data_IF_825487003444
#
_entry.id   IF_825487003444
#
_cell.length_a   1.000
_cell.length_b   1.000
_cell.length_c   1.000
_cell.angle_alpha   90.00
_cell.angle_beta   90.00
_cell.angle_gamma   90.00
#
_symmetry.space_group_name_H-M   'P 1'
#
loop_
_entity.id
_entity.type
_entity.pdbx_description
1 polymer ?
#
# COMPACT_ATOMS: atom_id res chain seq x y z
N UNK A 1 -11.14 12.08 56.23
CA UNK A 1 -11.52 11.07 55.90
C UNK A 1 -11.83 11.45 54.44
N UNK A 2 -11.37 11.51 52.95
CA UNK A 2 -12.32 12.12 52.38
C UNK A 2 -12.36 10.79 51.37
N UNK A 3 -13.48 10.54 50.86
CA UNK A 3 -14.03 8.99 49.92
C UNK A 3 -14.02 9.61 48.65
N UNK A 4 -12.73 8.73 48.55
CA UNK A 4 -12.28 8.97 46.80
C UNK A 4 -13.26 7.85 46.00
N UNK A 5 -14.66 8.82 45.52
CA UNK A 5 -14.80 7.67 44.04
C UNK A 5 -14.82 7.79 42.73
N UNK A 6 -14.12 6.69 42.51
CA UNK A 6 -13.54 6.71 40.98
C UNK A 6 -14.48 6.84 40.10
N UNK A 7 -14.09 8.04 39.79
CA UNK A 7 -15.36 8.68 38.23
C UNK A 7 -15.07 8.08 37.29
N UNK A 8 -16.16 7.08 36.74
CA UNK A 8 -16.76 6.39 35.75
C UNK A 8 -15.81 6.51 34.18
N UNK A 9 -15.16 5.17 34.66
CA UNK A 9 -14.13 4.36 33.12
C UNK A 9 -15.47 4.39 32.35
N UNK A 10 -15.53 6.02 31.30
CA UNK A 10 -16.65 5.99 30.28
C UNK A 10 -15.19 5.04 29.20
N UNK A 11 -16.12 3.89 28.80
CA UNK A 11 -16.00 2.49 27.77
C UNK A 11 -15.87 3.55 26.38
N UNK A 12 -14.99 3.94 25.95
CA UNK A 12 -14.69 4.51 24.70
C UNK A 12 -15.00 3.97 23.58
N UNK A 13 -16.18 3.26 23.04
CA UNK A 13 -16.17 2.74 21.97
C UNK A 13 -15.88 3.56 20.89
N UNK A 14 -14.80 2.84 20.32
CA UNK A 14 -14.00 3.70 19.07
C UNK A 14 -15.03 2.99 18.23
N UNK A 15 -15.77 3.86 17.16
CA UNK A 15 -16.27 3.32 16.47
C UNK A 15 -15.12 3.21 14.80
N UNK A 16 -14.94 2.32 14.58
CA UNK A 16 -13.73 2.09 13.79
C UNK A 16 -14.42 2.94 12.23
N UNK A 17 -13.55 3.95 11.81
CA UNK A 17 -13.61 5.37 11.17
C UNK A 17 -14.22 4.14 10.02
N UNK A 18 -15.02 4.08 9.49
CA UNK A 18 -15.54 3.82 8.47
C UNK A 18 -15.02 5.41 7.43
N UNK A 19 -13.72 5.46 7.15
CA UNK A 19 -13.67 6.12 5.51
C UNK A 19 -14.51 6.14 4.88
N UNK A 20 -15.53 6.78 4.77
CA UNK A 20 -16.97 7.40 3.69
C UNK A 20 -16.10 8.46 3.10
N UNK A 21 -15.53 8.41 1.94
CA UNK A 21 -14.68 8.67 1.15
C UNK A 21 -16.23 7.82 -0.54
N UNK A 22 -16.04 8.58 -1.68
CA UNK A 22 -16.19 7.81 -2.35
C UNK A 22 -15.43 6.67 -2.81
N UNK A 23 -15.20 5.59 -1.62
CA UNK A 23 -14.27 4.75 -1.94
C UNK A 23 -14.81 3.32 -3.56
N UNK A 24 -14.07 4.42 -4.64
CA UNK A 24 -13.56 2.90 -5.70
C UNK A 24 -13.26 1.70 -4.69
N UNK A 25 -14.24 1.24 -4.59
CA UNK A 25 -14.33 -0.40 -3.92
C UNK A 25 -12.58 -0.73 -4.55
N UNK A 26 -12.12 -0.92 -3.77
CA UNK A 26 -10.18 -1.18 -3.77
C UNK A 26 -10.94 -2.16 -4.99
N UNK A 27 -10.15 -2.18 -6.21
CA UNK A 27 -10.15 -3.26 -6.86
C UNK A 27 -8.95 -4.26 -6.71
N UNK A 28 -9.16 -5.47 -5.86
CA UNK A 28 -7.75 -6.51 -6.02
C UNK A 28 -7.25 -6.39 -7.15
N UNK A 29 -5.90 -6.51 -6.76
CA UNK A 29 -5.32 -6.36 -8.16
C UNK A 29 -4.95 -7.34 -8.33
N UNK A 30 -5.19 -8.10 -10.19
CA UNK A 30 -4.86 -9.43 -10.26
C UNK A 30 -3.45 -9.82 -9.48
N UNK A 31 -4.12 -11.12 -8.47
CA UNK A 31 -3.14 -11.77 -7.80
C UNK A 31 -2.56 -12.49 -8.80
N UNK A 32 -1.77 -12.21 -9.76
CA UNK A 32 -0.20 -13.19 -10.27
C UNK A 32 0.24 -11.98 -11.48
N UNK A 33 0.37 -11.15 -11.36
CA UNK A 33 0.92 -10.23 -12.26
C UNK A 33 2.50 -11.44 -12.33
N UNK A 34 2.64 -12.43 -13.67
CA UNK A 34 3.96 -12.98 -13.45
C UNK A 34 5.24 -13.14 -13.43
N UNK A 35 5.24 -11.80 -12.98
CA UNK A 35 6.81 -11.50 -12.17
C UNK A 35 6.91 -11.65 -11.24
N UNK A 36 8.11 -12.45 -11.13
CA UNK A 36 8.76 -12.98 -9.66
C UNK A 36 9.46 -11.62 -8.97
N UNK A 37 8.56 -11.52 -7.87
CA UNK A 37 8.17 -10.06 -7.57
C UNK A 37 9.51 -11.15 -5.67
N UNK A 38 9.72 -11.99 -5.45
CA UNK A 38 10.40 -12.22 -4.41
C UNK A 38 11.93 -11.44 -4.33
N UNK A 39 12.92 -10.96 -4.62
CA UNK A 39 13.95 -10.56 -4.94
C UNK A 39 13.57 -9.21 -4.76
N UNK A 40 12.59 -8.40 -5.10
CA UNK A 40 12.43 -7.14 -4.73
C UNK A 40 11.54 -7.14 -3.33
N UNK A 41 11.28 -7.82 -2.46
CA UNK A 41 10.67 -7.46 -1.31
C UNK A 41 11.88 -6.67 -0.70
N UNK A 42 13.11 -7.02 -0.25
CA UNK A 42 14.20 -6.33 0.32
C UNK A 42 14.03 -4.93 0.00
N UNK A 43 13.33 -4.21 -1.21
CA UNK A 43 13.52 -2.82 -1.87
C UNK A 43 12.32 -2.08 -1.80
N UNK A 44 11.31 -2.97 -2.23
CA UNK A 44 9.88 -2.39 -2.48
C UNK A 44 9.32 -2.36 -0.65
N UNK A 45 9.45 -3.32 0.30
CA UNK A 45 8.73 -4.07 1.24
C UNK A 45 8.15 -5.59 0.94
N UNK A 46 7.35 -5.82 2.06
CA UNK A 46 6.82 -7.17 2.22
C UNK A 46 5.69 -7.20 1.43
N UNK A 47 5.22 -6.29 0.59
CA UNK A 47 4.04 -6.60 -0.94
C UNK A 47 4.69 -5.43 -1.82
N UNK A 48 5.73 -6.27 -2.22
CA UNK A 48 6.23 -5.50 -3.96
C UNK A 48 4.79 -5.11 -4.50
N UNK A 49 4.19 -5.83 -4.89
CA UNK A 49 3.14 -5.50 -5.72
C UNK A 49 2.49 -4.55 -5.40
N UNK A 50 1.81 -4.25 -4.53
CA UNK A 50 1.01 -3.49 -4.03
C UNK A 50 2.06 -2.09 -4.44
N UNK A 51 3.35 -2.04 -3.69
CA UNK A 51 3.79 -0.99 -3.34
C UNK A 51 3.98 -0.37 -4.75
N UNK A 52 4.48 -0.97 -5.91
CA UNK A 52 4.33 -0.31 -7.30
C UNK A 52 3.41 0.12 -7.78
N UNK A 53 2.06 -1.16 -7.70
CA UNK A 53 0.63 -0.47 -8.11
C UNK A 53 0.46 0.96 -7.27
N UNK A 54 0.70 1.16 -6.20
CA UNK A 54 0.35 3.13 -5.48
C UNK A 54 1.35 3.63 -6.50
N UNK A 55 2.25 3.31 -7.09
CA UNK A 55 3.44 4.68 -7.90
C UNK A 55 3.10 4.58 -9.23
N UNK A 56 2.72 3.58 -9.85
CA UNK A 56 1.47 3.74 -10.86
C UNK A 56 0.46 4.32 -11.15
N UNK A 57 -0.53 3.72 -10.36
CA UNK A 57 -1.36 4.94 -9.79
C UNK A 57 -1.42 6.51 -9.37
N UNK A 58 -0.68 6.55 -8.89
CA UNK A 58 -0.16 8.11 -8.43
C UNK A 58 0.75 8.94 -9.82
N UNK A 59 0.83 7.80 -11.06
CA UNK A 59 1.04 8.09 -12.01
C UNK A 59 2.89 8.67 -12.55
N UNK A 60 3.28 8.15 -11.53
CA UNK A 60 4.92 7.80 -11.36
C UNK A 60 5.45 7.35 -13.07
N UNK A 61 6.63 7.89 -13.65
CA UNK A 61 7.04 7.03 -14.33
C UNK A 61 7.94 5.88 -14.06
N UNK A 62 8.17 5.25 -14.73
CA UNK A 62 9.39 4.15 -14.18
C UNK A 62 10.89 4.54 -13.79
N UNK A 63 10.90 5.11 -14.43
CA UNK A 63 12.57 6.49 -13.48
C UNK A 63 12.70 6.65 -12.63
N UNK A 64 10.74 7.25 -12.15
CA UNK A 64 11.00 8.29 -10.91
C UNK A 64 10.72 7.13 -9.92
N UNK A 65 10.14 5.60 -9.88
CA UNK A 65 9.79 5.22 -9.60
C UNK A 65 11.24 3.82 -9.29
N UNK A 66 11.85 4.16 -9.91
CA UNK A 66 13.22 3.29 -10.09
C UNK A 66 13.81 4.37 -9.21
N UNK A 67 14.38 6.15 -9.16
CA UNK A 67 15.20 6.59 -8.25
C UNK A 67 14.17 6.57 -7.03
N UNK A 68 13.10 6.94 -6.82
CA UNK A 68 12.33 6.31 -5.24
C UNK A 68 13.25 5.05 -4.90
N UNK A 69 12.99 3.91 -5.25
CA UNK A 69 13.57 2.61 -4.31
C UNK A 69 14.93 2.73 -4.25
N UNK A 70 15.97 3.47 -5.14
CA UNK A 70 17.26 3.25 -5.51
C UNK A 70 17.31 1.89 -6.26
N UNK A 71 16.49 1.79 -7.34
CA UNK A 71 16.80 0.35 -7.76
C UNK A 71 16.81 0.61 -9.34
N UNK A 72 17.57 -0.18 -9.97
CA UNK A 72 17.73 -0.41 -11.29
C UNK A 72 16.55 -0.08 -11.90
N UNK A 73 15.90 0.65 -13.37
CA UNK A 73 14.96 0.49 -13.70
C UNK A 73 14.26 -1.09 -14.56
N UNK A 74 15.60 -1.75 -15.22
CA UNK A 74 15.28 -3.11 -15.42
C UNK A 74 14.87 -3.63 -14.80
N UNK A 75 15.73 -3.28 -13.19
CA UNK A 75 14.76 -4.67 -12.61
C UNK A 75 13.70 -4.70 -12.17
N UNK A 76 13.07 -3.37 -11.99
CA UNK A 76 11.33 -3.06 -12.05
C UNK A 76 10.64 -3.41 -13.38
N UNK A 77 11.10 -3.03 -14.61
CA UNK A 77 10.53 -2.77 -15.84
C UNK A 77 9.54 -4.54 -16.06
N UNK A 78 10.38 -5.43 -15.47
CA UNK A 78 8.90 -6.57 -15.61
C UNK A 78 7.88 -6.20 -15.28
N UNK A 79 7.79 -6.01 -13.55
CA UNK A 79 6.35 -5.92 -12.99
C UNK A 79 6.14 -4.45 -13.71
N UNK A 80 6.82 -3.51 -13.64
CA UNK A 80 5.70 -2.34 -14.03
C UNK A 80 5.05 -2.48 -15.25
N UNK A 81 5.89 -3.55 -16.18
CA UNK A 81 5.03 -3.59 -17.64
C UNK A 81 3.48 -4.49 -16.85
N UNK A 82 4.13 -5.36 -16.59
CA UNK A 82 2.65 -6.11 -16.02
C UNK A 82 1.66 -5.26 -15.02
N UNK A 83 2.04 -4.12 -14.63
CA UNK A 83 0.81 -3.76 -13.71
C UNK A 83 0.37 -1.96 -14.64
N UNK A 84 1.22 -1.68 -15.42
CA UNK A 84 0.51 -0.90 -16.72
C UNK A 84 -0.46 -1.10 -17.61
N UNK A 85 -0.50 -2.76 -18.02
CA UNK A 85 -0.91 -2.97 -18.84
C UNK A 85 -2.34 -3.71 -18.14
N UNK A 86 -2.25 -3.22 -17.05
CA UNK A 86 -3.56 -4.01 -16.25
C UNK A 86 -4.17 -2.16 -15.37
N UNK A 87 -3.31 -1.23 -16.27
CA UNK A 87 -3.98 -0.32 -15.66
C UNK A 87 -5.19 0.42 -16.32
#
# INVERSE_FOLDING_TARGET
MLDFEPHRTARTTSPAGAVSGPGRAWRPMPQGAGADLAPLREVLGPDPARALACMVELGLSDDEIARYYRCPVERLAPALRVLRAAA
#
